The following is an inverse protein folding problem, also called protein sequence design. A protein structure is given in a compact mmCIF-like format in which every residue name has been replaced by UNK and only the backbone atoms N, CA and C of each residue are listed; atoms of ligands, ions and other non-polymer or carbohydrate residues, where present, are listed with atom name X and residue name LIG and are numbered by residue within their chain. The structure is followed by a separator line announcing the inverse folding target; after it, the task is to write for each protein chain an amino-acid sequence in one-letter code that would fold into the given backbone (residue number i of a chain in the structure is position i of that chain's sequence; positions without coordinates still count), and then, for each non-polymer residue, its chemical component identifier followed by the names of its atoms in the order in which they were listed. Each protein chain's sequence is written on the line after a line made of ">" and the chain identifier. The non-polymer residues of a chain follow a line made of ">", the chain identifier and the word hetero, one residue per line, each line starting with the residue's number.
data_IF_933502776173
#
_entry.id   IF_933502776173
#
_cell.length_a   1.000
_cell.length_b   1.000
_cell.length_c   1.000
_cell.angle_alpha   90.00
_cell.angle_beta   90.00
_cell.angle_gamma   90.00
#
_symmetry.space_group_name_H-M   'P 1'
#
loop_
_entity.id
_entity.type
_entity.pdbx_description
1 polymer ?
#
# COMPACT_ATOMS: atom_id res chain seq x y z
N UNK A 1 -16.34 2.53 11.52
CA UNK A 1 -15.35 2.59 11.02
C UNK A 1 -15.25 1.54 10.03
N UNK A 2 -14.77 2.46 8.60
CA UNK A 2 -14.77 1.44 7.32
C UNK A 2 -13.60 0.27 7.79
N UNK A 3 -14.01 -1.13 7.18
CA UNK A 3 -13.56 -2.23 7.27
C UNK A 3 -12.20 -2.38 6.58
N UNK A 4 -11.79 -1.42 5.82
CA UNK A 4 -10.51 -1.31 5.23
C UNK A 4 -9.68 -0.46 6.14
N UNK A 5 -10.26 0.28 6.72
CA UNK A 5 -9.60 1.54 7.44
C UNK A 5 -8.93 0.28 8.87
N UNK A 6 -9.92 -0.51 9.28
CA UNK A 6 -9.66 -1.13 10.42
C UNK A 6 -8.31 -2.29 9.56
N UNK A 7 -8.44 -2.57 8.71
CA UNK A 7 -7.36 -3.23 7.95
C UNK A 7 -6.11 -2.82 8.23
N UNK A 8 -6.04 -1.64 7.13
CA UNK A 8 -4.63 -0.37 6.89
C UNK A 8 -4.47 -0.16 8.64
N UNK A 9 -5.09 0.03 9.81
CA UNK A 9 -4.61 0.25 11.06
C UNK A 9 -4.28 -1.27 11.82
N UNK A 10 -4.29 -2.54 11.47
CA UNK A 10 -4.06 -3.69 11.81
C UNK A 10 -2.60 -3.91 11.58
N UNK A 11 -2.61 -3.57 10.48
CA UNK A 11 -1.22 -3.55 9.55
C UNK A 11 -0.10 -2.49 10.17
N UNK A 12 -0.53 -1.25 10.27
CA UNK A 12 0.37 -0.29 10.72
C UNK A 12 0.79 -0.51 11.83
N UNK A 13 0.09 -0.77 13.04
CA UNK A 13 0.16 -1.08 14.36
C UNK A 13 1.47 -2.41 14.01
N UNK A 14 1.44 -3.94 13.70
CA UNK A 14 2.13 -4.51 13.52
C UNK A 14 3.33 -3.92 13.11
N UNK A 15 3.52 -3.36 11.87
CA UNK A 15 4.21 -2.59 10.58
C UNK A 15 5.09 -1.82 11.72
N UNK A 16 4.50 -1.02 12.44
CA UNK A 16 5.19 -0.38 14.18
C UNK A 16 6.13 -1.01 14.83
N UNK A 17 5.80 -1.92 15.16
CA UNK A 17 6.22 -2.81 16.52
C UNK A 17 7.65 -3.50 15.50
N UNK A 18 7.65 -3.78 14.35
CA UNK A 18 8.55 -4.43 13.22
C UNK A 18 9.89 -3.58 12.38
N UNK A 19 9.23 -2.61 12.09
CA UNK A 19 9.91 -1.28 11.33
C UNK A 19 10.62 -0.61 12.08
N UNK A 20 9.69 -0.17 13.35
CA UNK A 20 11.10 0.26 14.33
C UNK A 20 12.63 0.10 14.74
N UNK A 21 12.14 -1.63 15.05
CA UNK A 21 13.46 -2.09 14.70
C UNK A 21 13.94 -2.18 13.37
N UNK A 22 14.09 -2.00 12.29
CA UNK A 22 14.25 -2.55 11.28
C UNK A 22 15.04 -1.11 10.93
N UNK A 23 13.97 0.12 10.70
CA UNK A 23 14.37 1.58 10.41
C UNK A 23 16.00 1.83 11.07
N UNK A 24 15.64 1.45 12.69
CA UNK A 24 16.89 2.17 13.83
C UNK A 24 18.06 1.14 12.84
N UNK A 25 18.03 -0.12 12.61
CA UNK A 25 18.73 -1.01 12.21
C UNK A 25 19.50 -0.53 10.23
N UNK A 26 18.64 0.10 9.52
CA UNK A 26 18.87 0.35 8.60
C UNK A 26 19.65 1.90 8.08
N UNK A 27 19.26 2.65 9.07
CA UNK A 27 19.68 4.36 9.07
C UNK A 27 21.27 4.41 10.07
N UNK A 28 21.00 3.38 10.72
CA UNK A 28 22.66 2.54 11.30
C UNK A 28 23.83 2.26 10.26
N UNK A 29 23.44 1.40 9.34
CA UNK A 29 24.10 0.82 8.50
C UNK A 29 24.59 1.36 7.64
N UNK A 30 24.01 2.56 7.21
CA UNK A 30 23.82 2.69 5.96
C UNK A 30 25.10 4.34 6.20
N UNK A 31 25.24 4.85 7.35
CA UNK A 31 25.93 5.84 7.67
C UNK A 31 26.96 5.23 8.80
N UNK A 32 27.11 4.12 9.54
CA UNK A 32 27.91 3.71 10.41
C UNK A 32 28.42 2.59 9.50
N UNK A 33 29.22 1.90 9.00
CA UNK A 33 29.63 0.87 8.29
C UNK A 33 30.00 -0.53 8.84
N UNK A 34 30.18 -0.48 10.32
CA UNK A 34 30.91 -1.44 11.53
C UNK A 34 30.80 -1.95 12.69
N UNK A 35 30.95 -2.36 13.19
CA UNK A 35 29.54 -3.18 14.08
C UNK A 35 29.83 -2.34 15.91
N UNK A 36 29.95 -1.25 16.01
CA UNK A 36 30.35 -0.84 17.35
C UNK A 36 29.10 0.10 17.72
N UNK A 37 27.66 0.20 17.19
CA UNK A 37 26.19 0.48 17.18
C UNK A 37 25.99 0.24 18.30
N UNK A 38 26.34 -0.94 18.48
CA UNK A 38 25.47 -1.66 19.89
C UNK A 38 26.14 -0.42 21.20
N UNK A 39 27.07 -0.10 21.61
CA UNK A 39 27.79 0.66 22.39
C UNK A 39 27.39 2.31 22.52
N UNK A 40 26.72 3.17 21.50
CA UNK A 40 26.49 4.74 20.83
C UNK A 40 25.51 5.15 21.37
N UNK A 41 24.30 5.49 22.02
CA UNK A 41 23.18 6.09 22.07
C UNK A 41 23.49 7.40 22.77
N UNK A 42 24.28 8.13 21.96
CA UNK A 42 24.56 9.94 22.32
C UNK A 42 23.39 10.73 21.63
N UNK A 43 22.83 11.63 22.25
CA UNK A 43 21.92 12.90 21.71
C UNK A 43 22.25 12.98 20.96
N UNK A 44 23.71 13.73 20.15
CA UNK A 44 24.35 14.29 19.32
C UNK A 44 23.14 13.41 17.61
N UNK A 45 23.70 12.50 17.54
CA UNK A 45 22.92 11.68 16.53
C UNK A 45 21.33 11.31 15.94
N UNK A 46 20.59 11.71 17.35
CA UNK A 46 19.24 11.85 17.04
C UNK A 46 18.55 13.18 16.74
N UNK A 47 19.52 14.42 16.37
CA UNK A 47 19.09 15.51 16.51
C UNK A 47 19.61 15.72 15.35
N UNK A 48 20.23 14.81 14.38
CA UNK A 48 21.15 15.39 12.86
C UNK A 48 19.92 14.33 12.37
N UNK A 49 19.48 13.01 12.99
CA UNK A 49 18.32 12.28 11.87
C UNK A 49 16.90 12.88 11.74
N UNK A 50 16.80 13.51 12.91
CA UNK A 50 15.80 14.34 13.22
C UNK A 50 15.37 15.36 12.12
N UNK A 51 16.56 15.72 11.71
CA UNK A 51 16.15 17.04 10.38
C UNK A 51 16.74 16.63 9.13
N UNK A 52 17.16 15.37 8.97
CA UNK A 52 17.32 14.71 7.67
C UNK A 52 15.40 14.19 7.21
N UNK A 53 14.98 13.43 7.90
CA UNK A 53 13.93 13.27 8.32
C UNK A 53 12.51 14.25 7.56
N UNK A 54 13.17 15.57 9.09
CA UNK A 54 12.13 16.64 8.65
C UNK A 54 12.16 17.33 7.35
N UNK A 55 13.26 17.45 6.44
CA UNK A 55 13.72 18.07 5.15
C UNK A 55 12.94 17.35 4.23
N UNK A 56 13.03 15.59 4.28
CA UNK A 56 12.18 14.89 3.23
C UNK A 56 11.28 14.96 3.34
N UNK A 57 10.01 15.16 4.23
CA UNK A 57 8.72 14.73 4.82
C UNK A 57 8.08 16.13 4.60
N UNK A 58 8.77 17.30 4.43
CA UNK A 58 8.45 18.50 4.60
C UNK A 58 7.57 19.00 3.03
N UNK A 59 7.47 18.45 2.29
CA UNK A 59 6.69 17.88 1.13
C UNK A 59 5.76 17.01 0.79
N UNK A 60 5.60 16.42 1.78
CA UNK A 60 4.48 14.79 1.78
C UNK A 60 3.23 15.27 2.20
N UNK A 61 2.14 15.53 1.59
CA UNK A 61 0.54 15.10 1.72
C UNK A 61 0.36 13.84 1.72
N UNK A 62 -0.01 12.96 3.12
CA UNK A 62 -0.18 11.92 2.88
C UNK A 62 -1.46 11.82 2.87
N UNK A 63 -2.59 12.42 3.89
CA UNK A 63 -3.66 12.74 3.69
C UNK A 63 -4.44 13.10 2.68
N UNK A 64 -5.66 12.59 2.08
CA UNK A 64 -6.33 13.57 1.05
C UNK A 64 -7.88 13.66 1.63
N UNK A 65 -8.54 15.05 1.54
CA UNK A 65 -9.70 15.23 1.44
C UNK A 65 -10.75 14.08 0.40
N UNK A 66 -11.86 14.56 0.46
CA UNK A 66 -12.79 14.01 -0.15
C UNK A 66 -12.27 14.97 -1.91
N UNK A 67 -12.58 16.29 -1.60
CA UNK A 67 -12.71 17.26 -2.60
C UNK A 67 -11.32 17.11 -3.02
N UNK A 68 -10.30 17.39 -2.51
CA UNK A 68 -9.08 16.74 -3.14
C UNK A 68 -8.79 15.70 -4.02
N UNK A 69 -9.61 14.63 -3.51
CA UNK A 69 -9.54 13.23 -4.51
C UNK A 69 -10.00 13.79 -5.45
N UNK A 70 -11.44 14.00 -5.35
CA UNK A 70 -12.66 14.39 -6.74
C UNK A 70 -11.81 15.80 -7.32
N UNK A 71 -10.80 16.54 -6.78
CA UNK A 71 -10.35 17.37 -7.75
C UNK A 71 -8.82 16.84 -8.92
N UNK A 72 -7.95 15.78 -7.85
CA UNK A 72 -7.31 14.57 -8.63
C UNK A 72 -7.81 14.18 -9.50
N UNK A 73 -9.02 13.51 -9.11
CA UNK A 73 -9.33 12.39 -10.36
C UNK A 73 -10.33 12.70 -11.51
N UNK A 74 -10.62 14.25 -11.46
CA UNK A 74 -11.49 14.85 -12.29
C UNK A 74 -11.07 14.59 -13.53
N UNK A 75 -9.98 14.09 -14.45
CA UNK A 75 -9.78 13.59 -15.71
C UNK A 75 -10.19 12.26 -15.97
N UNK A 76 -10.45 11.43 -14.97
CA UNK A 76 -11.16 10.30 -14.34
C UNK A 76 -12.38 9.79 -15.06
N UNK A 77 -13.08 9.20 -16.06
CA UNK A 77 -14.61 9.43 -16.52
C UNK A 77 -15.26 8.26 -15.78
N UNK A 78 -14.82 7.70 -14.77
CA UNK A 78 -15.53 6.89 -14.25
C UNK A 78 -15.77 7.33 -12.54
N UNK A 79 -16.48 6.64 -11.14
CA UNK A 79 -16.72 6.76 -10.49
C UNK A 79 -16.08 5.83 -9.75
N UNK A 80 -15.11 6.16 -8.56
CA UNK A 80 -14.07 4.87 -8.24
C UNK A 80 -15.24 4.31 -6.54
N UNK A 81 -14.69 3.54 -6.40
CA UNK A 81 -15.08 3.03 -5.72
C UNK A 81 -15.01 3.84 -3.98
N UNK A 82 -15.94 3.39 -2.96
CA UNK A 82 -15.72 3.92 -1.58
C UNK A 82 -14.60 3.89 -0.91
N UNK A 83 -14.19 2.89 -1.29
CA UNK A 83 -12.92 1.75 -0.61
C UNK A 83 -11.48 2.61 -0.68
N UNK A 84 -11.60 3.08 -2.08
CA UNK A 84 -10.88 3.86 -2.98
C UNK A 84 -10.57 5.15 -1.93
N UNK A 85 -11.61 5.97 -2.05
CA UNK A 85 -11.59 7.40 -0.84
C UNK A 85 -10.85 6.73 0.39
N UNK A 86 -11.39 6.14 0.99
CA UNK A 86 -11.07 5.36 2.63
C UNK A 86 -9.95 5.48 2.29
N UNK A 87 -8.93 4.26 1.42
CA UNK A 87 -7.57 4.60 1.38
C UNK A 87 -6.60 5.51 0.96
N UNK A 88 -7.34 6.35 0.60
CA UNK A 88 -6.20 7.47 -0.07
C UNK A 88 -6.83 8.98 1.38
N UNK A 89 -7.86 8.90 1.89
CA UNK A 89 -8.09 10.06 2.72
C UNK A 89 -6.95 9.29 4.44
N UNK A 90 -6.71 8.23 4.65
CA UNK A 90 -6.38 7.83 5.62
C UNK A 90 -4.66 7.24 5.47
N UNK A 91 -3.89 7.60 4.22
CA UNK A 91 -2.06 7.01 3.90
C UNK A 91 -2.26 7.49 2.25
N UNK A 92 -2.73 7.78 1.66
CA UNK A 92 -2.45 8.06 0.11
C UNK A 92 -1.11 7.43 -0.33
N UNK A 93 -1.20 6.14 -0.40
CA UNK A 93 -0.47 5.38 -0.83
C UNK A 93 0.31 4.70 0.26
N UNK A 94 0.73 5.28 1.49
CA UNK A 94 1.21 4.81 2.55
C UNK A 94 0.36 4.10 3.87
N UNK A 95 1.13 3.38 4.68
CA UNK A 95 0.70 3.20 6.17
C UNK A 95 0.81 3.88 7.27
N UNK A 96 -0.60 4.44 7.57
CA UNK A 96 0.00 5.37 8.88
C UNK A 96 0.08 4.53 10.39
N UNK A 97 1.96 4.49 10.41
CA UNK A 97 2.39 3.26 11.08
C UNK A 97 2.34 4.27 12.71
N UNK A 98 1.80 5.72 12.45
CA UNK A 98 2.09 6.59 13.78
C UNK A 98 2.84 6.32 15.02
N UNK A 99 4.38 6.66 14.69
CA UNK A 99 5.37 6.51 15.62
C UNK A 99 5.68 7.09 16.91
N UNK A 100 4.82 8.32 16.99
CA UNK A 100 4.29 8.68 18.35
C UNK A 100 3.45 7.95 19.46
N UNK A 101 4.12 8.15 20.76
CA UNK A 101 3.15 7.51 21.85
C UNK A 101 1.69 8.22 22.08
N UNK A 102 1.74 9.00 20.97
CA UNK A 102 0.02 9.50 21.06
C UNK A 102 -0.09 9.04 19.60
N UNK A 103 -0.92 8.27 19.68
CA UNK A 103 -1.31 7.85 17.91
C UNK A 103 -1.77 9.21 16.78
N UNK A 104 -0.54 9.95 16.68
CA UNK A 104 -0.84 11.43 15.59
C UNK A 104 -0.99 10.55 14.32
N UNK A 105 -2.16 10.25 13.71
CA UNK A 105 -2.69 10.06 12.83
C UNK A 105 -2.32 10.91 11.34
N UNK A 106 -1.95 11.98 12.12
CA UNK A 106 -1.63 13.83 11.02
C UNK A 106 0.25 14.25 10.95
N UNK A 107 0.83 13.17 11.67
CA UNK A 107 2.39 13.39 11.73
C UNK A 107 2.88 13.19 10.15
N UNK A 108 3.39 13.08 9.34
CA UNK A 108 4.37 13.09 8.19
C UNK A 108 5.46 11.88 8.63
N UNK A 109 5.63 11.99 9.86
CA UNK A 109 7.00 10.51 10.61
C UNK A 109 6.42 9.45 10.63
N UNK A 110 4.81 9.14 9.91
CA UNK A 110 4.31 8.13 10.67
C UNK A 110 3.89 7.32 9.50
N UNK A 111 4.25 7.71 7.90
CA UNK A 111 3.69 6.85 7.24
C UNK A 111 5.15 6.04 6.60
N UNK A 112 4.37 4.35 6.01
CA UNK A 112 5.78 3.64 5.20
C UNK A 112 4.93 2.98 4.15
N UNK A 113 5.25 2.83 3.85
CA UNK A 113 5.73 1.98 2.55
C UNK A 113 4.53 0.63 2.58
N UNK A 114 3.95 -0.31 2.12
CA UNK A 114 3.80 -1.47 2.44
C UNK A 114 4.83 -2.90 2.74
N UNK A 115 5.02 -3.10 3.35
CA UNK A 115 6.47 -4.07 4.06
C UNK A 115 6.49 -5.07 3.26
N UNK A 116 6.04 -5.15 1.59
CA UNK A 116 6.61 -5.53 0.28
C UNK A 116 7.08 -4.70 0.26
N UNK A 117 8.37 -4.37 -0.17
CA UNK A 117 9.27 -3.61 -0.91
C UNK A 117 8.53 -3.97 -2.81
N UNK A 118 8.26 -4.33 -2.73
CA UNK A 118 7.80 -5.11 -4.66
C UNK A 118 6.27 -4.73 -4.88
N UNK A 119 5.81 -4.26 -3.63
CA UNK A 119 3.80 -4.28 -3.92
C UNK A 119 3.74 -2.77 -3.06
N UNK A 120 4.22 -1.46 -3.68
CA UNK A 120 4.34 -0.31 -3.20
C UNK A 120 2.17 0.23 -3.57
N UNK A 121 1.70 0.62 -3.31
CA UNK A 121 0.21 1.36 -3.68
C UNK A 121 1.16 2.98 -3.85
N UNK A 122 0.35 3.36 -4.97
CA UNK A 122 0.43 3.97 -5.47
C UNK A 122 0.27 5.86 -5.05
N UNK A 123 0.67 6.96 -4.53
CA UNK A 123 -0.40 7.85 -4.34
C UNK A 123 -1.37 7.97 -5.53
N UNK A 124 -2.31 9.00 -5.07
CA UNK A 124 -3.33 8.97 -6.49
C UNK A 124 -3.06 9.66 -7.62
N UNK A 125 -2.12 10.74 -7.11
CA UNK A 125 -1.34 11.49 -8.74
C UNK A 125 -0.55 10.29 -8.79
N UNK A 126 0.17 9.54 -8.69
CA UNK A 126 1.14 8.94 -9.22
C UNK A 126 0.04 7.52 -10.29
N UNK A 127 -0.85 7.55 -9.21
CA UNK A 127 -1.78 6.77 -10.23
C UNK A 127 -2.72 7.49 -12.06
N UNK A 128 -2.84 8.45 -10.91
CA UNK A 128 -3.72 9.24 -12.48
C UNK A 128 -2.63 9.60 -13.40
N UNK A 129 -1.20 9.71 -13.15
CA UNK A 129 -0.66 10.25 -13.86
C UNK A 129 -0.19 8.51 -14.82
N UNK A 130 -0.15 7.64 -14.52
CA UNK A 130 0.20 6.62 -15.03
C UNK A 130 -1.11 6.30 -16.12
N UNK A 131 -2.84 6.31 -15.35
CA UNK A 131 -3.96 6.12 -16.37
C UNK A 131 -4.07 7.36 -17.37
N UNK A 132 -3.56 8.20 -17.37
CA UNK A 132 -3.54 9.12 -18.27
C UNK A 132 -2.56 9.21 -19.39
N UNK A 133 -1.12 8.52 -18.79
CA UNK A 133 -0.36 8.09 -19.96
C UNK A 133 -0.57 6.60 -20.43
N UNK A 134 -1.10 5.64 -20.02
CA UNK A 134 -1.71 4.29 -20.38
C UNK A 134 -2.74 3.83 -20.35
N UNK A 135 -3.67 4.63 -19.96
CA UNK A 135 -4.91 3.61 -19.66
C UNK A 135 -6.36 4.33 -20.20
N UNK A 136 -6.18 5.67 -20.12
CA UNK A 136 -7.43 6.80 -20.85
C UNK A 136 -7.92 6.12 -22.41
N UNK A 137 -6.94 5.98 -23.40
CA UNK A 137 -7.15 5.78 -24.28
C UNK A 137 -7.75 4.02 -24.84
N UNK A 138 -6.78 2.97 -23.80
CA UNK A 138 -6.95 2.02 -24.08
C UNK A 138 -8.42 1.25 -23.01
N UNK A 139 -8.70 1.43 -22.01
CA UNK A 139 -9.84 0.79 -20.88
C UNK A 139 -9.80 2.06 -20.12
N UNK A 140 -10.40 3.12 -20.39
CA UNK A 140 -10.84 3.89 -18.96
C UNK A 140 -11.64 3.88 -17.81
N UNK A 141 -11.86 2.79 -17.89
CA UNK A 141 -12.50 2.34 -16.17
C UNK A 141 -11.60 1.79 -15.46
N UNK A 142 -10.35 1.38 -16.09
CA UNK A 142 -8.94 1.04 -15.01
C UNK A 142 -8.36 1.79 -14.40
N UNK A 143 -8.49 2.12 -13.15
CA UNK A 143 -7.26 3.24 -12.50
C UNK A 143 -6.02 1.97 -12.11
N UNK A 144 -4.75 2.32 -12.21
CA UNK A 144 -3.81 1.60 -11.68
C UNK A 144 -3.35 2.01 -9.91
N UNK A 145 -3.70 1.13 -9.56
CA UNK A 145 -2.99 1.81 -7.55
C UNK A 145 -1.86 1.13 -7.00
N UNK A 146 -1.23 0.07 -8.32
CA UNK A 146 -0.18 -0.44 -7.32
C UNK A 146 0.78 -1.35 -8.96
N UNK A 147 1.72 -1.19 -8.23
CA UNK A 147 2.82 -2.12 -9.64
C UNK A 147 3.40 -3.13 -8.35
N UNK A 148 3.76 -4.43 -9.10
CA UNK A 148 4.79 -5.24 -8.57
C UNK A 148 5.80 -5.36 -9.07
N UNK A 149 7.01 -6.10 -8.26
CA UNK A 149 8.01 -6.36 -8.87
C UNK A 149 8.41 -6.69 -9.88
N UNK A 150 7.52 -7.73 -10.31
CA UNK A 150 6.72 -8.51 -11.83
C UNK A 150 6.64 -7.86 -13.11
N UNK A 151 6.46 -7.19 -13.51
CA UNK A 151 6.22 -5.86 -14.54
C UNK A 151 4.41 -6.04 -14.25
N UNK A 152 3.90 -6.43 -13.65
CA UNK A 152 2.20 -6.56 -13.88
C UNK A 152 2.30 -5.02 -12.49
N UNK A 153 0.42 -4.89 -13.03
CA UNK A 153 -0.11 -3.64 -12.63
C UNK A 153 -1.57 -4.13 -11.72
N UNK A 154 -1.58 -3.80 -10.59
CA UNK A 154 -2.88 -4.11 -10.00
C UNK A 154 -3.54 -2.96 -10.43
N UNK A 155 -4.81 -2.93 -10.43
CA UNK A 155 -6.16 -2.14 -11.49
C UNK A 155 -7.12 -2.35 -10.79
N UNK A 156 -7.91 -1.05 -10.43
CA UNK A 156 -9.30 -1.15 -9.92
C UNK A 156 -10.20 -0.65 -10.97
N UNK A 157 -11.42 -1.25 -10.68
CA UNK A 157 -12.54 -1.13 -11.91
C UNK A 157 -13.49 -0.01 -11.24
N UNK A 158 -13.32 1.37 -12.33
CA UNK A 158 -14.48 2.23 -12.31
C UNK A 158 -15.93 1.65 -12.98
N UNK A 159 -16.67 2.43 -11.88
CA UNK A 159 -18.15 1.95 -12.49
C UNK A 159 -19.05 3.56 -12.67
N UNK A 160 -19.99 3.09 -13.51
CA UNK A 160 -20.73 4.45 -13.95
C UNK A 160 -21.41 4.98 -13.11
N UNK A 161 -21.92 4.10 -11.60
CA UNK A 161 -22.64 4.28 -10.88
C UNK A 161 -21.57 4.27 -9.40
N UNK A 162 -22.01 5.42 -8.07
CA UNK A 162 -21.40 4.87 -7.19
C UNK A 162 -21.55 4.10 -6.51
N UNK A 163 -20.43 2.89 -6.42
CA UNK A 163 -20.01 1.71 -5.77
C UNK A 163 -19.26 1.98 -4.46
N UNK A 164 -19.85 0.73 -2.90
CA UNK A 164 -18.57 0.35 -2.29
C UNK A 164 -17.54 -0.13 -2.13
N UNK A 165 -17.35 -1.05 -3.67
CA UNK A 165 -16.32 -1.69 -3.24
C UNK A 165 -16.00 -1.97 -4.91
N UNK A 166 -15.16 -2.61 -5.44
CA UNK A 166 -14.78 -3.12 -6.75
C UNK A 166 -13.60 -3.84 -7.08
N UNK A 167 -14.02 -4.57 -7.67
CA UNK A 167 -12.76 -5.76 -8.14
C UNK A 167 -11.58 -5.05 -8.71
N UNK A 168 -10.61 -6.04 -7.82
CA UNK A 168 -9.28 -5.81 -8.66
C UNK A 168 -8.56 -6.73 -9.30
N UNK A 169 -8.15 -6.11 -10.80
CA UNK A 169 -7.54 -6.67 -11.43
C UNK A 169 -6.34 -6.95 -11.72
N UNK A 170 -5.84 -7.50 -12.28
CA UNK A 170 -4.11 -7.48 -12.88
C UNK A 170 -3.94 -7.61 -14.23
N UNK A 171 -3.16 -6.75 -14.56
CA UNK A 171 -2.75 -6.86 -16.26
C UNK A 171 -1.36 -7.24 -15.89
N UNK A 172 -0.53 -7.55 -16.66
CA UNK A 172 0.97 -7.24 -17.33
C UNK A 172 1.32 -6.42 -18.27
N UNK A 173 2.57 -5.57 -18.15
CA UNK A 173 2.80 -4.36 -18.80
C UNK A 173 2.87 -4.84 -20.28
N UNK A 174 2.52 -5.82 -20.79
CA UNK A 174 2.72 -6.53 -22.25
C UNK A 174 1.28 -6.99 -22.73
N UNK A 175 0.21 -7.07 -21.84
CA UNK A 175 -1.47 -7.67 -22.23
C UNK A 175 -2.21 -6.46 -21.57
N UNK A 176 -2.99 -5.51 -21.85
CA UNK A 176 -3.45 -4.58 -22.05
C UNK A 176 -4.27 -4.75 -23.52
N UNK A 177 -5.57 -5.91 -23.10
CA UNK A 177 -7.01 -6.48 -23.74
C UNK A 177 -7.67 -5.54 -23.55
N UNK A 178 -8.12 -5.11 -24.58
CA UNK A 178 -9.21 -4.47 -24.75
C UNK A 178 -10.80 -5.18 -23.88
N UNK A 179 -10.37 -6.68 -23.84
CA UNK A 179 -11.45 -7.53 -23.77
C UNK A 179 -11.36 -7.49 -21.85
N UNK A 180 -12.29 -6.88 -20.91
CA UNK A 180 -12.34 -6.80 -19.54
C UNK A 180 -12.80 -8.69 -19.25
N UNK A 181 -12.78 -9.20 -20.32
CA UNK A 181 -13.64 -10.28 -19.83
C UNK A 181 -12.48 -11.86 -19.66
N UNK A 182 -11.51 -11.17 -19.98
CA UNK A 182 -10.12 -11.53 -20.09
C UNK A 182 -8.97 -10.97 -18.84
N UNK A 183 -9.75 -10.19 -18.37
CA UNK A 183 -8.99 -9.73 -16.85
C UNK A 183 -9.21 -10.40 -16.35
N UNK A 184 -7.79 -11.25 -15.15
CA UNK A 184 -7.82 -11.82 -14.51
C UNK A 184 -8.61 -11.21 -12.86
N UNK A 185 -9.52 -11.26 -12.14
CA UNK A 185 -10.02 -10.86 -11.23
C UNK A 185 -8.95 -11.36 -10.01
N UNK A 186 -8.16 -10.78 -9.21
CA UNK A 186 -7.53 -11.60 -8.28
C UNK A 186 -8.14 -11.45 -6.57
N UNK A 187 -8.37 -9.86 -6.84
CA UNK A 187 -9.73 -9.47 -5.41
C UNK A 187 -10.56 -9.07 -5.48
N UNK A 188 -11.80 -10.23 -4.92
CA UNK A 188 -13.20 -9.44 -5.25
C UNK A 188 -13.31 -7.43 -4.69
N UNK A 189 -12.53 -7.53 -3.91
CA UNK A 189 -12.46 -5.94 -3.09
C UNK A 189 -10.97 -5.46 -3.05
N UNK A 190 -10.41 -3.97 -3.04
CA UNK A 190 -9.18 -3.68 -2.13
C UNK A 190 -9.30 -3.66 -0.78
N UNK A 191 -10.69 -3.63 -0.44
CA UNK A 191 -10.87 -3.92 1.45
C UNK A 191 -10.64 -5.37 1.24
N UNK A 192 -10.91 -6.56 0.50
CA UNK A 192 -10.62 -8.27 0.55
C UNK A 192 -9.04 -8.48 0.75
N UNK A 193 -7.99 -7.40 -0.44
CA UNK A 193 -6.94 -7.44 -0.46
C UNK A 193 -6.25 -6.96 0.41
N UNK A 194 -6.90 -6.48 1.41
CA UNK A 194 -6.16 -5.48 2.71
C UNK A 194 -6.73 -6.53 3.88
N UNK A 195 -7.77 -6.92 3.61
CA UNK A 195 -7.82 -8.00 5.17
C UNK A 195 -6.78 -8.78 4.84
N UNK A 196 -6.73 -9.15 3.92
CA UNK A 196 -5.60 -10.51 3.45
C UNK A 196 -4.14 -10.53 3.85
N UNK A 197 -3.77 -9.08 3.50
CA UNK A 197 -2.72 -8.53 3.76
C UNK A 197 -2.55 -8.24 5.31
N UNK A 198 -3.72 -7.90 6.48
CA UNK A 198 -3.47 -7.53 8.12
C UNK A 198 -3.53 -8.97 8.50
N UNK A 199 -3.78 -10.34 7.70
CA UNK A 199 -3.91 -11.61 8.65
C UNK A 199 -2.42 -12.23 8.31
N UNK A 200 -2.21 -11.67 6.86
CA UNK A 200 -0.76 -12.36 7.06
C UNK A 200 0.33 -12.13 7.39
N UNK A 201 0.17 -10.68 7.65
CA UNK A 201 1.02 -9.57 8.53
C UNK A 201 1.28 -9.78 10.47
N UNK A 202 -0.21 -10.43 10.77
CA UNK A 202 -0.33 -11.13 12.07
C UNK A 202 -0.05 -12.63 12.28
N UNK A 203 -0.26 -13.45 10.86
CA UNK A 203 0.26 -14.80 10.73
C UNK A 203 2.15 -14.93 10.78
N UNK A 204 2.63 -14.24 10.05
CA UNK A 204 4.00 -13.92 9.81
C UNK A 204 4.98 -13.06 11.06
N UNK A 205 4.69 -12.53 11.95
CA UNK A 205 5.10 -11.66 13.14
C UNK A 205 4.75 -12.62 14.43
N UNK A 206 3.51 -13.42 14.30
CA UNK A 206 3.42 -14.19 15.46
C UNK A 206 4.33 -15.68 15.35
N UNK A 207 4.85 -15.81 14.21
CA UNK A 207 5.17 -17.16 13.43
C UNK A 207 4.47 -18.49 13.19
N UNK A 208 3.52 -17.83 13.23
CA UNK A 208 2.28 -18.71 12.63
C UNK A 208 2.36 -19.21 11.29
N UNK A 209 3.30 -18.22 10.32
CA UNK A 209 3.06 -18.33 8.73
C UNK A 209 4.01 -19.20 8.09
N UNK A 210 2.82 -20.00 7.72
CA UNK A 210 3.17 -21.17 6.60
C UNK A 210 2.96 -20.99 5.10
N UNK A 211 3.19 -22.14 4.47
CA UNK A 211 2.94 -22.29 2.97
C UNK A 211 1.37 -22.35 3.06
N UNK A 212 1.06 -23.37 4.57
CA UNK A 212 -0.58 -23.91 4.52
C UNK A 212 -1.48 -22.74 5.02
N UNK A 213 -1.03 -22.04 5.82
CA UNK A 213 -2.00 -20.42 6.30
C UNK A 213 -1.78 -19.19 5.11
N UNK A 214 -1.03 -19.39 4.65
CA UNK A 214 -0.90 -18.21 3.60
C UNK A 214 -1.62 -18.40 2.36
N UNK A 215 -2.25 -19.77 1.86
CA UNK A 215 -3.11 -20.30 0.64
C UNK A 215 -4.24 -20.24 1.57
N UNK A 216 -4.11 -20.79 3.10
CA UNK A 216 -5.58 -20.73 3.74
C UNK A 216 -6.10 -18.78 3.80
N UNK A 217 -5.54 -18.01 3.77
CA UNK A 217 -5.70 -16.95 4.04
C UNK A 217 -6.11 -15.90 2.79
N UNK A 218 -5.67 -16.33 1.93
CA UNK A 218 -5.33 -15.92 0.14
C UNK A 218 -6.75 -16.70 -0.36
N UNK A 219 -7.26 -17.97 0.01
CA UNK A 219 -8.69 -18.73 -0.36
C UNK A 219 -9.93 -17.90 0.26
N UNK A 220 -9.40 -17.65 1.80
CA UNK A 220 -10.60 -17.04 2.50
C UNK A 220 -10.86 -15.44 1.94
N UNK A 221 -10.38 -14.66 0.87
CA UNK A 221 -10.38 -13.14 0.65
C UNK A 221 -10.42 -12.64 -0.63
N UNK A 222 -9.70 -13.79 -1.33
CA UNK A 222 -9.73 -13.85 -3.15
C UNK A 222 -10.82 -14.65 -3.54
N UNK A 223 -10.96 -14.23 -5.12
CA UNK A 223 -12.18 -15.08 -5.97
C UNK A 223 -11.84 -16.49 -6.20
N UNK A 224 -10.94 -17.10 -6.01
CA UNK A 224 -10.39 -18.60 -5.87
C UNK A 224 -9.36 -18.78 -7.67
N UNK A 225 -9.28 -17.27 -8.14
CA UNK A 225 -7.92 -17.58 -9.27
C UNK A 225 -7.06 -17.67 -8.19
N UNK A 226 -6.18 -18.91 -9.01
CA UNK A 226 -5.15 -19.83 -8.13
C UNK A 226 -3.76 -18.47 -8.31
N UNK A 227 -3.31 -17.68 -7.08
CA UNK A 227 -2.50 -17.19 -6.65
C UNK A 227 -1.03 -17.84 -6.69
N UNK A 228 -0.29 -17.96 -7.95
CA UNK A 228 1.54 -18.80 -7.15
C UNK A 228 1.64 -17.14 -6.34
N UNK A 229 1.80 -17.17 -4.99
CA UNK A 229 3.09 -16.42 -4.27
C UNK A 229 3.76 -17.46 -4.29
N UNK A 230 4.23 -18.73 -4.90
CA UNK A 230 5.76 -19.38 -5.48
C UNK A 230 6.56 -18.54 -5.69
N UNK A 231 6.89 -17.15 -6.17
CA UNK A 231 8.03 -16.45 -6.85
C UNK A 231 8.61 -15.27 -5.62
N UNK A 232 7.65 -15.13 -4.57
CA UNK A 232 8.04 -13.87 -3.80
C UNK A 232 8.71 -13.95 -2.51
N UNK A 233 9.69 -15.31 -2.59
CA UNK A 233 10.07 -16.24 -1.66
C UNK A 233 12.05 -16.63 -2.56
N UNK A 234 12.48 -15.42 -2.33
CA UNK A 234 13.77 -15.33 -2.46
C UNK A 234 14.42 -13.70 -2.90
#
# INVERSE_FOLDING_TARGET
>A
MSVIVDAVKRIAVIAKRHNFINLLENLLSEHYPYPSYKSVWSGQLMQEQSKLVDEYLSGYQPRLTSEQIKKIVESYRFKLPKEIYDLYQIGNGCLPIGTSEKEDWNSIYNYFNFPSSENKLWTLKKAMDAYCSFMIDFNPRLLPICAYGDDSVLLVMGSSEPQETSPLVRTYDHCLDDDLSKMEVVWPSLTNMMLAYAEWYEALYSGGLTEITEEAIYQKYSSGSHWGFKKFLC
#
